data_IF_697376105773
#
_entry.id   IF_697376105773
#
_cell.length_a   1.000
_cell.length_b   1.000
_cell.length_c   1.000
_cell.angle_alpha   90.00
_cell.angle_beta   90.00
_cell.angle_gamma   90.00
#
_symmetry.space_group_name_H-M   'P 1'
#
loop_
_entity.id
_entity.type
_entity.pdbx_description
1 polymer ?
#
# COMPACT_ATOMS: atom_id res chain seq x y z
N UNK A 1 7.83 -8.60 23.11
CA UNK A 1 6.88 -8.48 22.26
C UNK A 1 8.18 -9.05 20.36
N UNK A 2 7.49 -10.54 20.04
CA UNK A 2 8.43 -10.89 19.30
C UNK A 2 8.18 -10.04 17.66
N UNK A 3 9.39 -9.94 16.97
CA UNK A 3 9.04 -9.16 15.75
C UNK A 3 9.02 -10.29 14.75
N UNK A 4 7.58 -9.91 14.13
CA UNK A 4 7.34 -10.78 13.26
C UNK A 4 7.44 -10.53 11.75
N UNK A 5 7.12 -11.72 10.90
CA UNK A 5 7.37 -11.04 9.41
C UNK A 5 5.80 -11.49 9.08
N UNK A 6 6.08 -10.65 7.82
CA UNK A 6 4.53 -11.38 6.85
C UNK A 6 4.95 -11.24 5.40
N UNK A 7 3.83 -12.40 4.49
CA UNK A 7 3.79 -11.54 3.28
C UNK A 7 2.95 -10.79 2.63
N UNK A 8 3.34 -9.95 2.04
CA UNK A 8 2.18 -9.44 1.29
C UNK A 8 1.89 -9.53 -0.37
N UNK A 9 0.82 -9.68 -0.36
CA UNK A 9 0.30 -10.12 -1.51
C UNK A 9 -0.82 -8.91 -2.61
N UNK A 10 0.14 -8.21 -3.55
CA UNK A 10 -1.10 -7.25 -4.20
C UNK A 10 -1.65 -7.98 -5.24
N UNK A 11 -2.79 -7.16 -5.51
CA UNK A 11 -3.57 -7.63 -6.72
C UNK A 11 -4.40 -6.61 -7.21
N UNK A 12 -5.12 -5.66 -6.88
CA UNK A 12 -6.27 -5.00 -7.08
C UNK A 12 -6.06 -3.05 -6.57
N UNK A 13 -6.31 -3.00 -7.88
CA UNK A 13 -6.51 -1.13 -7.52
C UNK A 13 -8.51 -0.75 -8.24
N UNK A 14 -8.51 0.30 -8.02
CA UNK A 14 -9.72 1.33 -8.15
C UNK A 14 -9.55 2.59 -8.48
N UNK A 15 -9.39 2.88 -9.78
CA UNK A 15 -9.44 4.36 -10.16
C UNK A 15 -10.87 4.89 -10.38
N UNK A 16 -10.68 6.38 -9.41
CA UNK A 16 -11.83 6.65 -9.40
C UNK A 16 -12.32 7.60 -10.29
N UNK A 17 -11.18 8.46 -10.98
CA UNK A 17 -11.62 8.84 -12.58
C UNK A 17 -11.77 7.90 -13.66
N UNK A 18 -12.05 6.59 -14.06
CA UNK A 18 -11.74 5.71 -15.37
C UNK A 18 -11.74 6.25 -16.44
N UNK A 19 -12.17 7.48 -16.73
CA UNK A 19 -12.08 8.36 -17.76
C UNK A 19 -10.76 8.78 -18.18
N UNK A 20 -10.48 9.37 -17.03
CA UNK A 20 -8.29 9.97 -16.95
C UNK A 20 -7.68 8.84 -17.22
N UNK A 21 -8.23 7.62 -16.64
CA UNK A 21 -7.19 6.42 -16.51
C UNK A 21 -7.23 5.70 -17.60
N UNK A 22 -8.43 5.30 -18.70
CA UNK A 22 -8.50 5.33 -19.66
C UNK A 22 -7.43 6.21 -20.75
N UNK A 23 -7.58 7.34 -20.55
CA UNK A 23 -6.88 8.42 -21.44
C UNK A 23 -5.79 8.06 -21.44
N UNK A 24 -4.79 8.00 -20.31
CA UNK A 24 -3.90 7.88 -19.74
C UNK A 24 -2.77 5.95 -20.38
N UNK A 25 -4.08 5.30 -20.48
CA UNK A 25 -3.81 3.79 -20.32
C UNK A 25 -3.51 3.16 -19.37
N UNK A 26 -3.96 3.95 -18.25
CA UNK A 26 -3.37 3.22 -16.91
C UNK A 26 -5.24 2.72 -16.15
N UNK A 27 -5.59 1.92 -17.11
CA UNK A 27 -6.72 0.84 -16.94
C UNK A 27 -6.92 -0.03 -15.91
N UNK A 28 -5.73 -0.62 -15.71
CA UNK A 28 -5.08 -1.83 -15.45
C UNK A 28 -4.95 -2.01 -14.02
N UNK A 29 -6.41 -2.51 -13.38
CA UNK A 29 -6.75 -2.51 -12.20
C UNK A 29 -6.74 -3.82 -11.48
N UNK A 30 -5.61 -5.08 -12.11
CA UNK A 30 -5.30 -6.33 -11.30
C UNK A 30 -3.48 -5.92 -11.27
N UNK A 31 -2.85 -5.44 -10.10
CA UNK A 31 -2.16 -5.30 -9.73
C UNK A 31 -0.91 -6.37 -9.10
N UNK A 32 -0.84 -7.59 -9.95
CA UNK A 32 0.38 -8.78 -8.97
C UNK A 32 1.25 -8.32 -8.49
N UNK A 33 1.62 -8.63 -7.49
CA UNK A 33 2.77 -8.61 -6.93
C UNK A 33 3.09 -9.69 -5.45
N UNK A 34 4.77 -8.92 -4.76
CA UNK A 34 4.78 -9.46 -3.87
C UNK A 34 5.48 -8.41 -3.11
N UNK A 35 5.29 -8.60 -1.75
CA UNK A 35 6.08 -8.13 -0.83
C UNK A 35 6.35 -8.62 0.87
N UNK A 36 7.26 -7.68 1.62
CA UNK A 36 7.61 -8.46 2.74
C UNK A 36 7.16 -7.39 3.52
N UNK A 37 6.85 -7.35 5.13
CA UNK A 37 6.65 -6.78 6.18
C UNK A 37 7.19 -7.77 7.32
N UNK A 38 7.71 -6.68 7.78
CA UNK A 38 8.37 -6.81 9.05
C UNK A 38 8.04 -5.42 10.07
N UNK A 39 7.39 -6.73 11.67
CA UNK A 39 6.57 -6.02 12.51
C UNK A 39 7.63 -5.66 13.25
N UNK A 40 7.87 -3.82 13.95
CA UNK A 40 8.64 -3.58 14.46
C UNK A 40 8.64 -3.71 16.09
N UNK A 41 7.52 -3.41 16.33
CA UNK A 41 6.48 -3.97 17.93
C UNK A 41 5.50 -2.40 17.94
N UNK A 42 5.63 -2.06 19.46
CA UNK A 42 4.62 -0.88 19.24
C UNK A 42 5.36 0.50 19.53
N UNK A 43 4.82 1.97 18.68
CA UNK A 43 5.31 3.05 18.90
C UNK A 43 4.04 4.12 18.90
N UNK A 44 4.39 4.88 19.50
CA UNK A 44 3.20 6.04 19.17
C UNK A 44 1.53 5.34 19.99
N UNK A 45 1.63 4.45 20.43
CA UNK A 45 0.33 3.46 20.59
C UNK A 45 -0.14 2.36 19.24
N UNK A 46 0.85 3.03 18.03
CA UNK A 46 0.30 1.94 17.06
C UNK A 46 1.25 0.97 16.92
N UNK A 47 0.86 -0.06 15.86
CA UNK A 47 1.72 -1.17 15.60
C UNK A 47 2.64 -0.26 14.36
N UNK A 48 3.84 -0.09 14.82
CA UNK A 48 5.09 0.07 13.81
C UNK A 48 5.39 -1.03 12.86
N UNK A 49 5.83 -0.75 12.00
CA UNK A 49 6.47 -2.00 11.00
C UNK A 49 7.25 -0.97 9.99
N UNK A 50 8.33 -1.56 9.07
CA UNK A 50 8.02 -1.50 7.33
C UNK A 50 7.74 -2.71 7.02
N UNK A 51 7.93 -2.35 5.12
CA UNK A 51 7.55 -3.08 4.65
C UNK A 51 8.01 -2.71 3.14
N UNK A 52 8.09 -3.38 1.90
CA UNK A 52 8.81 -3.19 1.19
C UNK A 52 8.12 -4.25 0.04
N UNK A 53 7.71 -3.78 -1.75
CA UNK A 53 7.29 -4.97 -2.49
C UNK A 53 7.66 -4.68 -4.02
N UNK A 54 7.21 -5.36 -4.49
CA UNK A 54 7.73 -4.93 -6.34
C UNK A 54 6.25 -5.59 -7.01
N UNK A 55 5.50 -4.68 -8.05
CA UNK A 55 4.50 -4.94 -8.04
C UNK A 55 3.86 -5.06 -9.56
N UNK A 56 2.99 -4.81 -10.36
CA UNK A 56 2.85 -4.76 -11.70
C UNK A 56 1.66 -3.68 -11.31
N UNK A 57 2.20 -1.95 -12.06
CA UNK A 57 1.49 -0.81 -11.27
C UNK A 57 0.25 -0.63 -12.82
N UNK A 58 -0.91 0.46 -12.49
CA UNK A 58 -1.93 0.53 -13.81
C UNK A 58 -1.35 1.09 -14.95
N UNK A 59 -0.38 1.42 -15.07
CA UNK A 59 0.40 1.74 -16.51
C UNK A 59 1.04 0.17 -17.18
N UNK A 60 0.80 -1.09 -16.27
CA UNK A 60 1.66 -2.24 -16.76
C UNK A 60 3.35 -2.10 -16.77
N UNK A 61 3.57 -1.31 -15.71
CA UNK A 61 4.90 -0.83 -15.52
C UNK A 61 5.44 -1.78 -14.00
N UNK A 62 6.49 -2.25 -13.50
CA UNK A 62 7.17 -2.90 -12.34
C UNK A 62 7.35 -1.65 -11.68
N UNK A 63 6.15 -1.59 -10.73
CA UNK A 63 6.55 -0.49 -9.23
C UNK A 63 7.53 -1.45 -8.70
N UNK A 64 8.26 -0.53 -7.53
CA UNK A 64 9.10 -1.08 -6.36
C UNK A 64 8.69 -0.05 -5.36
N UNK A 65 8.17 -0.15 -3.97
CA UNK A 65 8.85 0.26 -2.84
C UNK A 65 9.16 -0.07 -1.79
N UNK A 66 9.37 1.16 -0.84
CA UNK A 66 9.87 0.49 0.83
C UNK A 66 8.80 1.50 1.55
N UNK A 67 8.51 1.30 2.59
CA UNK A 67 8.06 2.48 3.75
C UNK A 67 7.67 1.77 5.18
N UNK A 68 7.81 2.88 5.52
CA UNK A 68 7.89 3.00 7.09
C UNK A 68 6.30 3.55 7.37
N UNK A 69 5.74 2.24 8.68
CA UNK A 69 4.37 3.10 8.84
C UNK A 69 3.80 2.77 10.34
N UNK A 70 2.83 3.30 10.63
CA UNK A 70 2.23 2.74 12.24
C UNK A 70 0.44 2.41 11.92
N UNK A 71 0.38 1.29 12.32
CA UNK A 71 -1.61 1.41 12.81
C UNK A 71 -2.01 1.33 13.66
N UNK A 72 -2.62 2.86 14.29
CA UNK A 72 -3.74 2.38 15.15
C UNK A 72 -4.60 1.78 15.32
N UNK A 73 -4.97 0.96 16.30
CA UNK A 73 -6.30 0.12 16.24
C UNK A 73 -7.40 1.07 16.63
N UNK A 74 -8.48 0.95 16.41
CA UNK A 74 -9.82 1.67 16.51
C UNK A 74 -10.68 1.31 17.30
N UNK A 75 -10.41 -0.28 17.35
CA UNK A 75 -11.31 -1.21 18.42
C UNK A 75 -10.44 -2.04 19.33
N UNK A 76 -11.39 -2.43 20.36
CA UNK A 76 -10.22 -3.46 21.24
C UNK A 76 -9.88 -4.42 21.34
N UNK A 77 -10.55 -5.02 20.31
CA UNK A 77 -10.32 -6.38 19.16
C UNK A 77 -9.02 -6.06 18.46
N UNK A 78 -8.94 -5.04 18.15
CA UNK A 78 -7.77 -4.52 16.88
C UNK A 78 -8.13 -5.33 15.68
N UNK A 79 -8.96 -5.05 15.32
CA UNK A 79 -9.26 -5.73 14.16
C UNK A 79 -8.89 -4.92 13.08
N UNK A 80 -9.87 -3.43 13.73
CA UNK A 80 -10.45 -2.25 12.81
C UNK A 80 -8.83 -1.54 12.89
N UNK A 81 -7.66 -1.19 12.21
CA UNK A 81 -6.79 -0.43 12.22
C UNK A 81 -6.50 1.04 11.07
N UNK A 82 -6.33 2.02 11.62
CA UNK A 82 -6.11 3.25 11.09
C UNK A 82 -4.61 3.09 10.69
N UNK A 83 -4.14 4.29 9.59
CA UNK A 83 -2.61 3.94 9.62
C UNK A 83 -1.99 5.55 8.26
N UNK A 84 -0.78 5.44 8.39
CA UNK A 84 -0.34 5.99 7.69
C UNK A 84 1.34 5.77 7.42
N UNK A 85 1.65 5.74 6.38
CA UNK A 85 3.28 4.78 5.90
C UNK A 85 3.77 6.47 4.90
N UNK A 86 5.11 6.72 5.24
CA UNK A 86 5.36 6.98 4.22
C UNK A 86 6.55 6.24 3.34
N UNK A 87 6.39 6.61 2.49
CA UNK A 87 6.83 5.05 1.34
C UNK A 87 7.44 5.95 0.16
N UNK A 88 8.27 5.47 -0.08
CA UNK A 88 9.29 5.47 -1.60
C UNK A 88 8.72 4.47 -2.23
N UNK A 89 8.47 5.73 -3.53
CA UNK A 89 8.29 4.51 -4.78
C UNK A 89 9.22 4.86 -5.95
N UNK A 90 9.11 4.23 -6.81
CA UNK A 90 9.80 3.92 -8.20
C UNK A 90 8.87 3.28 -9.41
N UNK A 91 8.66 3.77 -10.16
CA UNK A 91 7.81 3.16 -11.19
C UNK A 91 8.21 3.99 -12.57
N UNK A 92 7.88 3.80 -13.74
CA UNK A 92 7.76 4.77 -15.47
C UNK A 92 6.18 4.98 -15.55
N UNK A 93 5.16 4.51 -15.02
CA UNK A 93 4.35 4.88 -14.35
C UNK A 93 4.00 6.37 -13.54
N UNK A 94 4.65 6.18 -12.58
CA UNK A 94 4.03 7.62 -11.70
C UNK A 94 5.54 8.38 -11.78
N UNK A 95 5.32 9.43 -11.75
CA UNK A 95 6.35 11.01 -11.69
C UNK A 95 7.48 10.64 -12.72
N UNK A 96 6.85 10.44 -14.05
CA UNK A 96 7.67 10.01 -14.72
C UNK A 96 9.09 9.20 -14.82
N UNK A 97 8.76 8.24 -14.53
CA UNK A 97 10.36 7.16 -13.31
C UNK A 97 10.83 7.50 -12.26
N UNK A 98 11.11 8.85 -12.15
CA UNK A 98 11.92 9.57 -10.81
C UNK A 98 11.65 9.32 -9.78
N UNK A 99 12.09 8.67 -9.28
CA UNK A 99 11.84 8.35 -7.53
C UNK A 99 11.29 9.10 -6.64
N UNK A 100 9.88 8.97 -5.77
CA UNK A 100 9.50 9.95 -5.08
C UNK A 100 9.35 9.47 -3.87
N UNK A 101 8.97 10.10 -2.91
CA UNK A 101 8.20 10.03 -1.08
C UNK A 101 6.69 10.58 -1.02
N UNK A 102 6.17 9.74 -0.66
CA UNK A 102 4.69 10.03 -0.42
C UNK A 102 3.80 9.65 1.00
N UNK A 103 3.41 10.43 2.13
CA UNK A 103 2.69 9.95 2.96
C UNK A 103 1.30 9.08 2.08
N UNK A 104 1.10 8.08 2.47
CA UNK A 104 -0.26 7.09 2.04
C UNK A 104 -1.01 6.42 3.23
N UNK A 105 -2.06 7.20 3.40
CA UNK A 105 -3.00 6.59 4.41
C UNK A 105 -3.12 5.34 4.51
N UNK A 106 -3.29 4.19 5.39
CA UNK A 106 -3.40 3.04 5.35
C UNK A 106 -4.97 2.48 6.41
N UNK A 107 -5.76 1.66 5.34
CA UNK A 107 -6.78 1.23 6.50
C UNK A 107 -6.64 -0.38 6.76
N UNK A 108 -6.31 -1.14 7.70
CA UNK A 108 -6.28 -2.67 8.16
C UNK A 108 -7.58 -3.07 8.80
N UNK A 109 -7.82 -4.23 7.70
CA UNK A 109 -8.55 -4.96 8.64
C UNK A 109 -8.18 -6.15 9.02
N UNK A 110 -7.76 -7.07 10.36
CA UNK A 110 -7.55 -8.24 11.11
C UNK A 110 -7.91 -8.76 11.07
N UNK A 111 -7.98 -10.11 10.16
CA UNK A 111 -8.48 -11.71 10.41
C UNK A 111 -7.76 -12.75 11.42
N UNK A 112 -7.71 -13.54 11.47
CA UNK A 112 -7.03 -14.81 12.38
C UNK A 112 -5.77 -14.58 11.52
N UNK A 113 -5.88 -15.35 10.42
CA UNK A 113 -4.91 -15.72 9.11
C UNK A 113 -4.58 -14.79 7.77
N UNK A 114 -5.21 -13.81 8.12
CA UNK A 114 -4.82 -12.24 6.53
C UNK A 114 -5.50 -10.97 7.60
N UNK A 115 -4.79 -10.08 7.04
CA UNK A 115 -4.72 -8.52 7.29
C UNK A 115 -5.23 -8.35 5.92
N UNK A 116 -6.40 -7.51 5.50
CA UNK A 116 -6.69 -7.04 4.05
C UNK A 116 -6.22 -5.39 4.25
N UNK A 117 -5.21 -5.08 3.81
CA UNK A 117 -4.93 -3.65 3.65
C UNK A 117 -5.47 -3.04 2.50
N UNK A 118 -5.84 -1.54 2.78
CA UNK A 118 -6.54 -0.52 1.65
C UNK A 118 -5.58 0.31 1.72
N UNK A 119 -4.58 1.38 0.78
CA UNK A 119 -4.44 2.49 0.48
C UNK A 119 -5.00 3.63 -0.26
N UNK A 120 -5.33 4.62 -0.28
CA UNK A 120 -5.13 5.58 -1.71
C UNK A 120 -4.20 6.67 -1.69
N UNK A 121 -3.83 6.89 -2.83
CA UNK A 121 -2.82 7.43 -3.60
C UNK A 121 -4.12 8.71 -4.13
N UNK A 122 -4.07 9.89 -3.42
CA UNK A 122 -4.82 11.19 -3.94
C UNK A 122 -4.07 11.81 -4.93
N UNK A 123 -5.24 12.21 -6.18
CA UNK A 123 -4.59 13.03 -7.12
C UNK A 123 -3.36 14.59 -6.08
N UNK A 124 -2.26 14.38 -6.68
CA UNK A 124 -1.39 15.35 -6.63
C UNK A 124 -1.00 15.96 -7.65
N UNK A 125 -1.37 17.42 -8.37
CA UNK A 125 -1.11 18.06 -9.13
C UNK A 125 0.40 17.88 -9.17
N UNK A 126 1.16 17.21 -10.43
CA UNK A 126 2.77 16.95 -11.08
C UNK A 126 3.22 15.41 -10.79
N UNK A 127 2.64 14.67 -9.80
CA UNK A 127 2.87 13.55 -9.51
C UNK A 127 1.57 12.21 -10.33
N UNK A 128 0.63 12.24 -9.90
CA UNK A 128 -0.22 11.48 -10.81
C UNK A 128 -1.25 12.45 -11.23
N UNK A 129 -2.48 11.52 -12.13
CA UNK A 129 -3.85 11.96 -12.84
C UNK A 129 -4.78 11.59 -12.65
N UNK A 130 -4.56 10.35 -12.20
CA UNK A 130 -5.34 9.64 -11.16
C UNK A 130 -5.54 9.29 -9.97
N UNK A 131 -5.85 9.64 -8.96
CA UNK A 131 -6.45 9.10 -7.66
C UNK A 131 -6.82 7.53 -7.94
N UNK A 132 -6.29 6.72 -7.02
CA UNK A 132 -6.70 5.76 -6.85
C UNK A 132 -6.42 4.67 -5.53
N UNK A 133 -7.53 3.97 -5.20
CA UNK A 133 -7.27 3.08 -3.64
C UNK A 133 -7.23 1.41 -4.39
N UNK A 134 -5.92 1.62 -3.58
CA UNK A 134 -5.30 0.14 -3.90
C UNK A 134 -5.74 -0.78 -3.13
N UNK A 135 -5.60 -2.39 -2.78
CA UNK A 135 -5.98 -3.73 -1.96
C UNK A 135 -5.02 -4.18 -2.09
N UNK A 136 -4.59 -4.81 -0.73
CA UNK A 136 -3.57 -6.01 -0.38
C UNK A 136 -3.92 -6.40 0.20
N UNK A 137 -3.18 -7.78 0.35
CA UNK A 137 -3.23 -8.91 1.44
C UNK A 137 -1.92 -8.63 1.96
N UNK A 138 -2.19 -8.81 3.39
CA UNK A 138 -0.61 -9.06 4.70
C UNK A 138 -1.24 -11.19 5.51
N UNK A 139 -0.31 -12.09 4.88
CA UNK A 139 -0.16 -12.75 5.40
C UNK A 139 0.48 -13.19 6.80
N UNK A 140 0.82 -13.25 8.14
CA UNK A 140 1.47 -13.10 9.16
C UNK A 140 2.42 -14.91 8.82
N UNK A 141 3.44 -14.68 9.03
CA UNK A 141 4.54 -15.46 8.86
C UNK A 141 4.62 -16.12 10.32
N UNK A 142 4.10 -16.59 11.43
CA UNK A 142 4.24 -17.63 12.68
C UNK A 142 4.20 -18.99 12.83
#
# INVERSE_FOLDING_TARGET
MASDWGVNVYGLSYHWDREAARKYDWDNEFNPGLGIRYQLGSWLKANAFVESGIYRDSGRNTAVYGAAALLWPLDDAKRFNLGAALTAFHSDTYNKGDPFMAPLPLLALRFDKVVVNLTHFPEVKGFNKVNTTAMYFTFPLR
#
